data_IF_634730830567
#
_entry.id   IF_634730830567
#
_cell.length_a   1.000
_cell.length_b   1.000
_cell.length_c   1.000
_cell.angle_alpha   90.00
_cell.angle_beta   90.00
_cell.angle_gamma   90.00
#
_symmetry.space_group_name_H-M   'P 1'
#
loop_
_entity.id
_entity.type
_entity.pdbx_description
1 polymer ?
#
# COMPACT_ATOMS: atom_id res chain seq x y z
N UNK A 1 9.18 10.03 19.53
CA UNK A 1 7.63 9.14 19.77
C UNK A 1 6.77 8.97 18.25
N UNK A 2 7.01 9.72 17.80
CA UNK A 2 5.89 9.62 16.23
C UNK A 2 6.28 8.19 15.33
N UNK A 3 8.03 8.54 15.43
CA UNK A 3 8.70 7.89 14.39
C UNK A 3 8.76 6.24 14.48
N UNK A 4 8.86 5.57 15.51
CA UNK A 4 8.15 4.00 16.33
C UNK A 4 7.10 4.24 16.00
N UNK A 5 5.86 5.06 16.27
CA UNK A 5 4.47 4.87 15.80
C UNK A 5 3.84 4.42 14.31
N UNK A 6 4.73 5.45 13.49
CA UNK A 6 4.69 5.23 12.17
C UNK A 6 5.61 3.88 11.49
N UNK A 7 6.52 3.66 12.17
CA UNK A 7 6.91 2.12 11.41
C UNK A 7 6.22 1.08 12.03
N UNK A 8 5.70 1.33 13.29
CA UNK A 8 4.74 -0.13 14.04
C UNK A 8 3.66 -0.02 12.64
N UNK A 9 3.07 1.13 12.83
CA UNK A 9 1.71 1.12 11.59
C UNK A 9 2.07 0.53 10.52
N UNK A 10 3.00 1.38 9.74
CA UNK A 10 3.47 0.41 8.39
C UNK A 10 4.14 -1.32 8.60
N UNK A 11 4.38 -1.75 9.53
CA UNK A 11 4.93 -2.96 9.79
C UNK A 11 3.70 -3.98 10.23
N UNK A 12 2.24 -3.34 11.00
CA UNK A 12 0.81 -4.34 10.76
C UNK A 12 0.39 -3.97 9.61
N UNK A 13 0.69 -3.04 9.05
CA UNK A 13 -0.12 -2.66 7.68
C UNK A 13 0.63 -3.95 6.52
N UNK A 14 1.56 -4.22 6.61
CA UNK A 14 2.66 -5.25 5.84
C UNK A 14 2.17 -6.50 6.09
N UNK A 15 2.48 -6.85 7.71
CA UNK A 15 1.75 -8.47 7.78
C UNK A 15 0.42 -8.43 7.24
N UNK A 16 -0.28 -7.84 7.62
CA UNK A 16 -1.92 -7.77 7.43
C UNK A 16 -2.58 -8.10 6.07
N UNK A 17 -1.67 -7.39 4.74
CA UNK A 17 -1.44 -7.47 3.49
C UNK A 17 -0.95 -8.86 2.96
N UNK A 18 0.10 -9.28 3.79
CA UNK A 18 0.59 -10.19 3.55
C UNK A 18 -0.26 -11.31 3.77
N UNK A 19 -0.45 -11.64 4.96
CA UNK A 19 -1.90 -12.62 5.40
C UNK A 19 -2.64 -12.62 4.15
N UNK A 20 -3.07 -11.24 4.08
CA UNK A 20 -4.42 -11.28 3.05
C UNK A 20 -4.52 -12.02 1.85
N UNK A 21 -3.03 -11.57 1.37
CA UNK A 21 -2.78 -12.54 -0.31
C UNK A 21 -2.23 -13.91 -0.24
N UNK A 22 -1.65 -13.85 1.33
CA UNK A 22 -1.48 -15.52 1.52
C UNK A 22 -2.33 -16.24 1.30
N UNK A 23 -3.27 -15.78 1.93
CA UNK A 23 -5.02 -16.70 2.24
C UNK A 23 -5.66 -16.28 0.47
N UNK A 24 -5.44 -15.47 -0.12
CA UNK A 24 -6.24 -15.54 -1.28
C UNK A 24 -5.39 -16.03 -2.40
N UNK A 25 -4.07 -16.36 -2.24
CA UNK A 25 -3.59 -16.99 -2.89
C UNK A 25 -4.05 -18.85 -2.88
N UNK A 26 -4.19 -19.35 -1.51
CA UNK A 26 -4.46 -20.38 -0.82
C UNK A 26 -5.67 -20.87 -1.66
N UNK A 27 -6.76 -19.78 -1.62
CA UNK A 27 -8.09 -20.10 -2.17
C UNK A 27 -7.97 -20.25 -3.77
N UNK A 28 -7.06 -19.00 -4.16
CA UNK A 28 -6.98 -19.96 -5.86
C UNK A 28 -6.21 -20.89 -5.85
N UNK A 29 -5.40 -21.57 -5.25
CA UNK A 29 -4.91 -22.81 -5.34
C UNK A 29 -5.73 -24.00 -5.29
N UNK A 30 -6.21 -23.54 -4.41
CA UNK A 30 -7.33 -24.49 -3.82
C UNK A 30 -9.13 -25.08 -4.87
N UNK A 31 -8.98 -23.56 -5.85
CA UNK A 31 -10.08 -23.46 -6.42
C UNK A 31 -9.16 -23.85 -8.05
N UNK A 32 -8.27 -23.51 -8.33
CA UNK A 32 -7.61 -23.75 -9.88
C UNK A 32 -6.23 -24.69 -10.41
N UNK A 33 -6.46 -25.02 -8.89
CA UNK A 33 -5.12 -26.14 -9.17
C UNK A 33 -3.66 -25.15 -9.39
N UNK A 34 -2.59 -25.72 -9.20
CA UNK A 34 -0.88 -25.19 -9.94
C UNK A 34 -0.05 -24.84 -8.52
N UNK A 35 0.92 -24.55 -8.66
CA UNK A 35 1.97 -24.27 -7.73
C UNK A 35 1.32 -22.67 -6.78
N UNK A 36 1.61 -22.82 -5.51
CA UNK A 36 1.47 -22.10 -4.67
C UNK A 36 2.38 -21.16 -4.39
N UNK A 37 3.41 -21.25 -4.90
CA UNK A 37 4.74 -19.91 -4.42
C UNK A 37 4.70 -19.48 -6.07
N UNK A 38 4.18 -20.03 -7.11
CA UNK A 38 4.33 -18.32 -8.40
C UNK A 38 2.86 -18.42 -8.11
N UNK A 39 1.67 -18.25 -7.95
CA UNK A 39 0.39 -17.91 -7.58
C UNK A 39 0.25 -17.24 -6.58
N UNK A 40 1.38 -17.41 -5.47
CA UNK A 40 1.58 -16.17 -4.07
C UNK A 40 2.67 -14.99 -4.95
N UNK A 41 3.42 -14.90 -5.39
CA UNK A 41 4.51 -14.56 -6.19
C UNK A 41 3.59 -13.53 -7.21
N UNK A 42 2.68 -13.76 -7.98
CA UNK A 42 1.84 -13.06 -8.99
C UNK A 42 0.64 -12.39 -7.97
N UNK A 43 0.31 -13.28 -6.89
CA UNK A 43 -0.73 -12.45 -6.22
C UNK A 43 -0.32 -11.46 -5.33
N UNK A 44 1.23 -11.25 -4.91
CA UNK A 44 2.24 -10.19 -3.93
C UNK A 44 2.09 -8.95 -4.72
N UNK A 45 2.64 -9.59 -6.28
CA UNK A 45 2.89 -8.30 -7.50
C UNK A 45 1.70 -7.60 -7.60
N UNK A 46 0.45 -8.19 -7.92
CA UNK A 46 -0.56 -7.43 -8.19
C UNK A 46 -1.07 -6.25 -7.33
N UNK A 47 -1.31 -7.35 -5.73
CA UNK A 47 -1.45 -6.45 -4.80
C UNK A 47 -0.62 -5.27 -4.20
N UNK A 48 0.94 -5.52 -4.16
CA UNK A 48 1.83 -4.06 -4.32
C UNK A 48 1.72 -3.32 -5.74
N UNK A 49 1.09 -3.96 -6.54
CA UNK A 49 1.19 -2.81 -7.66
C UNK A 49 -0.24 -1.76 -7.54
N UNK A 50 -1.36 -2.81 -6.55
CA UNK A 50 -2.85 -1.91 -6.87
C UNK A 50 -2.55 -0.96 -5.44
N UNK A 51 -1.98 -1.47 -4.47
CA UNK A 51 -1.72 -0.41 -3.11
C UNK A 51 -0.84 0.93 -3.47
N UNK A 52 0.08 0.88 -4.78
CA UNK A 52 1.08 1.74 -5.11
C UNK A 52 -0.07 2.93 -5.82
N UNK A 53 -0.79 2.33 -6.89
CA UNK A 53 -1.50 3.01 -7.55
C UNK A 53 -2.89 3.67 -6.97
N UNK A 54 -3.29 3.03 -5.95
CA UNK A 54 -4.25 3.59 -5.37
C UNK A 54 -3.70 4.60 -4.07
N UNK A 55 -2.59 4.43 -3.92
CA UNK A 55 -1.66 5.49 -3.02
C UNK A 55 -1.50 6.94 -3.33
N UNK A 56 -1.36 6.96 -4.83
CA UNK A 56 -1.45 8.31 -5.46
C UNK A 56 -2.86 9.05 -5.64
N UNK A 57 -3.47 8.30 -5.47
CA UNK A 57 -4.96 8.92 -4.75
C UNK A 57 -4.84 10.25 -4.09
N UNK A 58 -4.09 10.10 -3.23
CA UNK A 58 -3.32 11.49 -2.35
C UNK A 58 -2.34 12.22 -2.41
N UNK A 59 -1.74 11.94 -3.70
CA UNK A 59 -0.44 12.54 -4.31
C UNK A 59 -1.24 13.57 -5.27
N UNK A 60 -2.07 13.09 -5.79
CA UNK A 60 -2.82 13.82 -6.41
C UNK A 60 -3.12 15.47 -5.74
N UNK A 61 -3.72 14.74 -4.23
CA UNK A 61 -4.61 15.95 -3.59
C UNK A 61 -3.19 16.92 -3.11
N UNK A 62 -2.14 16.49 -3.14
CA UNK A 62 -0.86 17.34 -2.68
C UNK A 62 -0.74 18.67 -3.93
N UNK A 63 -0.97 18.30 -4.79
CA UNK A 63 -0.68 18.96 -6.75
C UNK A 63 -2.02 19.73 -6.72
N UNK A 64 -3.32 19.74 -6.08
CA UNK A 64 -4.26 20.79 -5.59
C UNK A 64 -3.95 21.90 -5.19
N UNK A 65 -3.09 21.53 -3.98
CA UNK A 65 -2.80 23.19 -2.93
C UNK A 65 -2.40 24.16 -3.86
N UNK A 66 -1.82 24.42 -4.87
CA UNK A 66 -1.25 25.16 -5.62
C UNK A 66 -2.33 26.36 -5.98
N UNK A 67 -3.17 25.72 -6.92
CA UNK A 67 -4.34 26.45 -7.96
C UNK A 67 -5.59 26.76 -6.52
N UNK A 68 -5.69 26.06 -5.36
CA UNK A 68 -6.28 26.60 -4.25
C UNK A 68 -5.99 27.84 -3.69
N UNK A 69 -4.74 27.79 -3.41
CA UNK A 69 -4.09 29.19 -2.67
C UNK A 69 -4.25 30.53 -3.54
N UNK A 70 -4.50 29.97 -4.94
CA UNK A 70 -5.01 31.25 -5.81
C UNK A 70 -6.26 31.62 -5.84
N UNK A 71 -7.33 30.67 -5.56
CA UNK A 71 -8.93 31.43 -5.45
C UNK A 71 -8.74 31.52 -4.32
N UNK A 72 -8.38 31.87 -2.87
CA UNK A 72 -8.84 32.10 -1.82
C UNK A 72 -9.29 30.94 -0.77
N UNK A 73 -9.66 29.78 -1.58
CA UNK A 73 -10.67 28.68 -0.91
C UNK A 73 -9.31 28.54 0.28
N UNK A 74 -10.10 28.53 1.65
CA UNK A 74 -9.67 28.32 2.61
C UNK A 74 -8.66 26.60 2.48
N UNK A 75 -7.29 26.86 2.81
CA UNK A 75 -6.75 25.63 2.71
C UNK A 75 -7.22 24.08 3.18
N UNK A 76 -7.50 23.40 3.05
CA UNK A 76 -8.46 22.16 4.02
C UNK A 76 -7.35 21.97 5.02
N UNK A 77 -7.67 22.66 6.78
CA UNK A 77 -6.81 22.33 7.57
C UNK A 77 -6.64 20.89 7.58
N UNK A 78 -5.64 20.31 7.09
CA UNK A 78 -5.19 18.64 7.80
C UNK A 78 -6.35 18.12 8.53
N UNK A 79 -7.59 17.64 7.78
CA UNK A 79 -8.19 17.02 8.16
C UNK A 79 -7.61 15.57 6.97
N UNK A 80 -6.58 15.06 7.07
CA UNK A 80 -6.32 13.96 7.24
C UNK A 80 -6.70 13.35 8.03
N UNK A 81 -7.51 12.46 7.77
CA UNK A 81 -8.53 12.11 8.80
C UNK A 81 -7.58 11.09 9.88
N UNK A 82 -7.57 11.57 11.13
CA UNK A 82 -7.10 11.38 12.58
C UNK A 82 -5.89 10.51 12.86
N UNK A 83 -4.90 11.54 12.88
CA UNK A 83 -3.30 11.13 13.68
C UNK A 83 -2.85 9.75 13.01
N UNK A 84 -2.57 9.23 11.57
CA UNK A 84 -2.14 8.36 11.18
C UNK A 84 -0.67 9.08 10.30
N UNK A 85 0.15 8.78 10.67
CA UNK A 85 1.55 9.01 10.94
C UNK A 85 1.96 8.34 9.44
N UNK A 86 1.43 7.28 8.71
CA UNK A 86 1.79 7.05 7.53
C UNK A 86 1.15 7.30 6.29
N UNK A 87 1.46 8.19 5.37
CA UNK A 87 1.29 9.09 3.85
C UNK A 87 0.85 7.79 3.04
N UNK A 88 0.32 8.02 1.92
CA UNK A 88 0.02 7.33 0.89
C UNK A 88 1.25 6.97 0.24
N UNK A 89 2.36 7.60 0.09
CA UNK A 89 3.99 7.19 -0.12
C UNK A 89 4.48 6.53 0.38
N UNK A 90 4.61 6.66 2.20
CA UNK A 90 5.06 5.78 2.97
C UNK A 90 4.36 4.13 2.91
N UNK A 91 2.95 4.31 2.65
CA UNK A 91 2.25 2.57 2.21
C UNK A 91 3.19 1.77 0.60
N UNK A 92 3.04 3.22 0.47
CA UNK A 92 3.96 2.38 -1.23
C UNK A 92 5.07 1.59 -0.93
N UNK A 93 5.76 2.97 -0.36
CA UNK A 93 7.27 2.08 -0.04
C UNK A 93 7.53 1.64 1.51
N UNK A 94 6.76 1.25 1.99
CA UNK A 94 6.92 0.33 2.89
C UNK A 94 6.23 -0.97 2.57
N UNK A 95 5.01 -0.80 1.89
CA UNK A 95 4.17 -2.52 2.29
C UNK A 95 3.99 -2.55 0.64
N UNK A 96 3.81 -1.89 -0.15
CA UNK A 96 3.68 -1.71 -1.70
C UNK A 96 4.65 -2.50 -2.18
N UNK A 97 5.92 -1.82 -2.13
CA UNK A 97 7.30 -2.01 -2.89
C UNK A 97 8.07 -3.35 -2.04
N UNK A 98 8.12 -3.57 -1.08
CA UNK A 98 8.07 -5.25 -0.62
C UNK A 98 7.75 -6.24 -0.78
N UNK A 99 6.23 -5.76 -1.57
CA UNK A 99 5.40 -7.28 -1.44
C UNK A 99 5.89 -7.59 -3.09
N UNK A 100 6.09 -6.50 -3.98
CA UNK A 100 6.51 -6.67 -4.97
C UNK A 100 7.61 -7.25 -5.36
N UNK A 101 8.64 -6.69 -4.61
CA UNK A 101 9.94 -7.62 -4.25
C UNK A 101 10.00 -8.93 -4.15
N UNK A 102 9.43 -9.52 -3.23
CA UNK A 102 9.30 -10.70 -2.38
C UNK A 102 8.17 -11.66 -3.34
N UNK A 103 7.47 -10.54 -4.18
CA UNK A 103 6.49 -11.38 -5.23
C UNK A 103 7.63 -11.76 -6.41
N UNK A 104 8.47 -11.13 -7.20
CA UNK A 104 9.21 -10.98 -7.96
C UNK A 104 10.51 -12.21 -7.55
N UNK A 105 10.81 -12.38 -6.30
CA UNK A 105 11.71 -12.80 -6.30
C UNK A 105 11.07 -14.51 -6.07
N UNK A 106 9.53 -14.56 -5.61
CA UNK A 106 8.71 -15.87 -5.99
C UNK A 106 8.86 -16.40 -6.99
N UNK A 107 8.84 -16.14 -7.82
CA UNK A 107 8.37 -16.00 -9.45
C UNK A 107 10.04 -16.41 -10.29
N UNK A 108 10.84 -15.50 -10.04
CA UNK A 108 12.28 -15.55 -10.76
C UNK A 108 13.09 -17.14 -10.35
#
# INVERSE_FOLDING_TARGET
MTIVRGLREALLLFVIAGVLVAVAAAIWVAVAGGEYTTRLGIALIVVGGLLGVTGDLTMSRIGMLGPRAIFGAAGERETAGGGRVLTGVGIFLFVGLPLIVVGALLIA
#
